data_IF_082212185978
#
_entry.id   IF_082212185978
#
_cell.length_a   1.000
_cell.length_b   1.000
_cell.length_c   1.000
_cell.angle_alpha   90.00
_cell.angle_beta   90.00
_cell.angle_gamma   90.00
#
_symmetry.space_group_name_H-M   'P 1'
#
loop_
_entity.id
_entity.type
_entity.pdbx_description
1 polymer ?
#
# COMPACT_ATOMS: atom_id res chain seq x y z
N UNK A 1 9.22 -14.10 26.24
CA UNK A 1 10.58 -13.28 25.57
C UNK A 1 10.02 -13.09 24.21
N UNK A 2 9.80 -12.52 23.38
CA UNK A 2 9.94 -11.97 22.56
C UNK A 2 9.14 -10.58 21.74
N UNK A 3 9.76 -9.74 22.11
CA UNK A 3 9.35 -8.14 21.97
C UNK A 3 10.22 -7.39 21.15
N UNK A 4 10.44 -7.14 20.34
CA UNK A 4 10.93 -6.60 19.54
C UNK A 4 10.00 -6.14 17.95
N UNK A 5 9.00 -5.38 18.31
CA UNK A 5 8.12 -4.42 17.10
C UNK A 5 9.11 -3.43 16.90
N UNK A 6 10.30 -3.92 16.06
CA UNK A 6 10.75 -2.56 15.68
C UNK A 6 10.15 -2.06 14.16
N UNK A 7 9.24 -1.33 14.49
CA UNK A 7 9.26 0.10 13.56
C UNK A 7 10.20 0.61 13.16
N UNK A 8 11.27 0.10 11.64
CA UNK A 8 12.14 0.69 11.28
C UNK A 8 12.29 1.06 10.28
N UNK A 9 11.98 1.94 9.84
CA UNK A 9 12.17 2.70 8.03
C UNK A 9 12.52 1.72 7.09
N UNK A 10 11.18 1.99 6.31
CA UNK A 10 11.43 1.46 5.20
C UNK A 10 10.89 2.77 3.85
N UNK A 11 11.65 3.77 4.73
CA UNK A 11 11.53 5.33 4.12
C UNK A 11 12.88 5.42 2.90
N UNK A 12 13.35 4.68 2.26
CA UNK A 12 14.35 4.67 1.35
C UNK A 12 14.66 3.69 -0.09
N UNK A 13 13.71 2.84 -0.49
CA UNK A 13 13.87 2.04 -1.67
C UNK A 13 13.85 2.74 -2.84
N UNK A 14 13.43 3.74 -3.05
CA UNK A 14 13.19 4.76 -4.07
C UNK A 14 14.92 4.71 -4.72
N UNK A 15 15.92 5.25 -4.63
CA UNK A 15 16.79 5.37 -4.55
C UNK A 15 17.68 3.84 -5.42
N UNK A 16 17.45 2.91 -4.47
CA UNK A 16 17.47 1.22 -4.92
C UNK A 16 17.08 0.90 -6.55
N UNK A 17 15.55 1.15 -5.69
CA UNK A 17 15.16 0.71 -7.64
C UNK A 17 15.46 1.99 -8.99
N UNK A 18 15.45 3.11 -8.50
CA UNK A 18 16.12 3.79 -9.02
C UNK A 18 17.34 3.25 -10.31
N UNK A 19 18.49 3.25 -9.07
CA UNK A 19 19.87 2.55 -9.20
C UNK A 19 19.81 0.83 -9.81
N UNK A 20 19.02 0.31 -9.69
CA UNK A 20 18.79 -1.09 -9.86
C UNK A 20 18.06 -1.28 -11.62
N UNK A 21 17.27 -0.29 -11.81
CA UNK A 21 16.94 0.03 -13.20
C UNK A 21 17.99 0.20 -14.32
N UNK A 22 19.03 1.24 -13.73
CA UNK A 22 20.07 2.02 -14.75
C UNK A 22 21.38 0.58 -14.93
N UNK A 23 21.19 -0.11 -13.69
CA UNK A 23 22.51 -1.30 -13.78
C UNK A 23 22.01 -2.77 -14.23
N UNK A 24 20.88 -3.18 -13.88
CA UNK A 24 19.76 -4.04 -14.50
C UNK A 24 18.96 -3.75 -15.78
N UNK A 25 19.38 -3.48 -16.93
CA UNK A 25 18.12 -2.88 -17.78
C UNK A 25 16.61 -4.27 -18.02
N UNK A 26 17.02 -5.20 -17.92
CA UNK A 26 15.79 -5.85 -18.09
C UNK A 26 14.83 -5.87 -16.15
N UNK A 27 15.54 -5.25 -15.17
CA UNK A 27 14.82 -5.25 -14.03
C UNK A 27 13.86 -3.52 -14.09
N UNK A 28 13.14 -3.66 -15.21
CA UNK A 28 12.31 -3.10 -15.06
C UNK A 28 10.83 -3.32 -14.19
N UNK A 29 11.02 -2.95 -13.12
CA UNK A 29 9.81 -3.10 -12.34
C UNK A 29 9.23 -2.07 -12.18
N UNK A 30 7.65 -2.51 -12.84
CA UNK A 30 7.10 -0.97 -12.81
C UNK A 30 7.12 0.00 -11.51
N UNK A 31 6.90 1.22 -11.69
CA UNK A 31 6.72 1.63 -10.47
C UNK A 31 5.14 2.05 -10.10
N UNK A 32 4.51 1.61 -8.64
CA UNK A 32 3.48 2.15 -8.83
C UNK A 32 2.35 3.06 -9.31
N UNK A 33 3.43 4.23 -9.65
CA UNK A 33 2.39 5.42 -10.57
C UNK A 33 2.43 4.50 -11.99
N UNK A 34 3.21 3.52 -12.49
CA UNK A 34 3.55 3.46 -14.06
C UNK A 34 1.97 1.69 -13.88
N UNK A 35 1.80 1.28 -12.82
CA UNK A 35 0.52 0.33 -12.64
C UNK A 35 -0.30 1.34 -12.78
N UNK A 36 -0.54 2.06 -11.78
CA UNK A 36 -2.03 3.30 -11.79
C UNK A 36 -1.84 3.75 -12.87
N UNK A 37 -1.05 4.29 -13.93
CA UNK A 37 -1.29 4.68 -15.32
C UNK A 37 -1.84 3.74 -16.29
N UNK A 38 -1.54 2.47 -16.53
CA UNK A 38 -2.25 1.15 -16.87
C UNK A 38 -3.19 1.02 -16.35
N UNK A 39 -3.75 1.11 -15.05
CA UNK A 39 -5.54 1.03 -14.70
C UNK A 39 -5.95 1.57 -15.11
N UNK A 40 -5.49 3.11 -15.30
CA UNK A 40 -6.62 4.36 -15.92
C UNK A 40 -6.66 4.20 -17.11
N UNK A 41 -5.68 3.65 -18.04
CA UNK A 41 -5.96 3.54 -19.75
C UNK A 41 -6.84 2.21 -19.87
N UNK A 42 -6.40 0.89 -19.06
CA UNK A 42 -7.38 -0.04 -19.91
C UNK A 42 -8.71 -0.66 -18.44
N UNK A 43 -8.37 0.43 -17.63
CA UNK A 43 -9.41 -0.37 -16.36
C UNK A 43 -9.45 -2.03 -16.31
N UNK A 44 -8.05 -2.56 -16.33
CA UNK A 44 -7.77 -3.82 -15.83
C UNK A 44 -7.27 -4.31 -15.00
N UNK A 45 -7.38 -5.33 -14.14
CA UNK A 45 -7.66 -5.66 -12.79
C UNK A 45 -5.72 -5.94 -12.51
N UNK A 46 -4.84 -5.96 -13.22
CA UNK A 46 -3.92 -6.80 -13.17
C UNK A 46 -2.87 -5.76 -13.03
N UNK A 47 -2.81 -4.82 -12.88
CA UNK A 47 -1.85 -3.60 -12.08
C UNK A 47 -2.35 -3.23 -10.70
N UNK A 48 -3.97 -3.38 -10.55
CA UNK A 48 -4.05 -3.34 -9.13
C UNK A 48 -3.73 -4.61 -8.49
N UNK A 49 -3.90 -5.52 -8.74
CA UNK A 49 -3.40 -7.07 -8.43
C UNK A 49 -2.34 -6.30 -7.98
N UNK A 50 -0.86 -6.50 -8.91
CA UNK A 50 0.23 -6.27 -8.62
C UNK A 50 0.97 -4.75 -7.55
N UNK A 51 -0.09 -3.96 -7.54
CA UNK A 51 -0.06 -3.04 -6.36
C UNK A 51 -0.60 -3.62 -4.81
N UNK A 52 -1.63 -5.07 -4.76
CA UNK A 52 -1.94 -5.77 -4.04
C UNK A 52 -0.91 -6.63 -3.42
N UNK A 53 -0.57 -7.27 -4.62
CA UNK A 53 0.58 -7.97 -3.67
C UNK A 53 1.95 -7.29 -3.56
N UNK A 54 2.62 -5.84 -3.89
CA UNK A 54 3.51 -5.53 -3.12
C UNK A 54 3.11 -4.60 -1.84
N UNK A 55 1.96 -4.37 -1.81
CA UNK A 55 1.39 -3.68 -0.27
C UNK A 55 0.76 -4.20 0.51
N UNK A 56 -0.16 -5.47 0.06
CA UNK A 56 -1.00 -6.12 0.59
C UNK A 56 -0.74 -6.33 1.67
N UNK A 57 0.19 -7.28 2.30
CA UNK A 57 0.79 -8.23 3.28
C UNK A 57 0.89 -6.86 4.62
N UNK A 58 1.73 -6.23 4.49
CA UNK A 58 1.89 -4.71 5.51
C UNK A 58 0.77 -4.16 5.59
N UNK A 59 -0.17 -3.29 4.68
CA UNK A 59 -1.59 -2.86 4.98
C UNK A 59 -2.60 -3.35 5.90
N UNK A 60 -1.88 -4.91 5.67
CA UNK A 60 -3.39 -6.34 6.47
C UNK A 60 -3.05 -6.06 7.81
N UNK A 61 -1.59 -6.49 8.06
CA UNK A 61 -0.98 -6.43 9.45
C UNK A 61 -1.29 -5.49 10.11
N UNK A 62 -1.32 -4.09 9.48
CA UNK A 62 -1.88 -2.96 10.17
C UNK A 62 -2.89 -2.83 10.23
N UNK A 63 -4.03 -2.77 9.78
CA UNK A 63 -5.48 -3.48 10.12
C UNK A 63 -5.79 -3.86 11.43
N UNK A 64 -5.39 -5.27 11.09
CA UNK A 64 -5.62 -6.31 11.69
C UNK A 64 -4.85 -6.33 13.50
N UNK A 65 -3.80 -5.51 13.27
CA UNK A 65 -3.03 -5.42 14.82
C UNK A 65 -3.99 -4.17 15.36
N UNK A 66 -4.96 -3.13 14.99
CA UNK A 66 -5.80 -2.54 15.52
C UNK A 66 -7.21 -2.27 15.16
N UNK A 67 -7.62 -3.36 14.57
CA UNK A 67 -9.34 -3.66 14.36
C UNK A 67 -9.38 -4.95 14.84
N UNK A 68 -10.53 -5.81 14.82
CA UNK A 68 -11.21 -6.74 14.93
C UNK A 68 -10.87 -7.76 13.28
N UNK A 69 -11.71 -8.95 13.50
CA UNK A 69 -11.35 -9.14 12.02
C UNK A 69 -12.37 -8.78 11.01
N UNK A 70 -13.05 -8.71 11.21
CA UNK A 70 -14.44 -8.08 9.96
C UNK A 70 -13.89 -6.81 9.79
N UNK A 71 -13.56 -5.63 11.10
CA UNK A 71 -13.45 -4.31 10.48
C UNK A 71 -11.90 -4.04 9.81
N UNK A 72 -11.36 -4.98 10.21
CA UNK A 72 -9.77 -5.50 9.44
C UNK A 72 -10.00 -5.67 7.92
N UNK A 73 -10.97 -6.01 7.76
CA UNK A 73 -11.19 -6.43 5.90
C UNK A 73 -12.01 -5.38 5.54
N UNK A 74 -13.01 -4.59 6.13
CA UNK A 74 -13.67 -3.44 5.78
C UNK A 74 -12.69 -2.25 5.36
N UNK A 75 -11.58 -2.16 6.62
CA UNK A 75 -10.74 -0.86 6.37
C UNK A 75 -9.77 -1.12 5.16
N UNK A 76 -9.10 -2.62 5.11
CA UNK A 76 -8.81 -2.97 3.92
C UNK A 76 -9.44 -2.77 2.83
N UNK A 77 -10.54 -3.25 2.47
CA UNK A 77 -11.04 -3.02 1.53
C UNK A 77 -11.80 -1.27 1.15
N UNK A 78 -11.70 -0.94 2.06
CA UNK A 78 -11.94 0.80 1.60
C UNK A 78 -10.96 1.16 1.71
N UNK A 79 -9.43 1.04 2.14
CA UNK A 79 -7.96 1.58 1.44
C UNK A 79 -8.16 1.49 0.00
N UNK A 80 -8.28 0.11 -0.86
CA UNK A 80 -8.07 -0.28 -2.03
C UNK A 80 -9.11 0.96 -2.58
N UNK A 81 -10.43 0.45 -2.39
CA UNK A 81 -11.32 1.64 -2.90
C UNK A 81 -10.70 3.16 -2.94
N UNK A 82 -10.32 3.50 -2.12
CA UNK A 82 -9.89 5.14 -1.70
C UNK A 82 -8.75 5.08 -3.12
N UNK A 83 -7.46 3.95 -3.12
CA UNK A 83 -6.80 3.74 -3.99
C UNK A 83 -7.32 4.07 -5.51
N UNK A 84 -8.53 3.47 -5.97
CA UNK A 84 -8.56 3.74 -7.05
C UNK A 84 -9.24 4.95 -7.73
N UNK A 85 -10.33 5.63 -6.44
CA UNK A 85 -10.69 6.67 -7.10
C UNK A 85 -9.53 8.14 -6.54
N UNK A 86 -8.12 8.02 -6.57
CA UNK A 86 -6.97 8.53 -5.90
C UNK A 86 -6.33 8.52 -7.54
N UNK A 87 -6.06 7.29 -8.14
CA UNK A 87 -5.49 6.68 -8.97
C UNK A 87 -4.97 7.79 -9.64
N UNK A 88 -5.65 8.68 -10.11
CA UNK A 88 -4.90 9.51 -11.34
C UNK A 88 -4.09 11.04 -10.59
N UNK A 89 -4.27 11.51 -9.52
CA UNK A 89 -3.38 11.95 -8.49
C UNK A 89 -2.18 11.06 -8.37
N UNK A 90 -2.14 9.89 -7.99
CA UNK A 90 -0.83 9.26 -7.79
C UNK A 90 0.32 8.71 -8.68
N UNK A 91 -0.73 8.63 -10.58
CA UNK A 91 0.04 8.14 -11.22
C UNK A 91 1.33 8.48 -11.82
N UNK A 92 1.86 9.07 -10.81
CA UNK A 92 3.66 10.18 -10.90
C UNK A 92 4.07 9.95 -10.18
N UNK A 93 3.57 9.29 -8.76
CA UNK A 93 4.43 8.43 -8.00
C UNK A 93 5.11 7.63 -8.18
N UNK A 94 6.32 7.54 -7.83
CA UNK A 94 7.44 6.26 -7.89
C UNK A 94 6.92 4.91 -6.82
N UNK A 95 6.61 5.25 -5.96
CA UNK A 95 6.09 4.35 -4.30
C UNK A 95 4.86 5.23 -3.88
N UNK A 96 3.74 4.39 -3.96
CA UNK A 96 2.39 4.98 -3.27
C UNK A 96 2.11 4.00 -1.78
N UNK A 97 3.32 3.12 -1.37
CA UNK A 97 3.40 2.68 0.15
C UNK A 97 3.03 3.75 0.73
N UNK A 98 3.77 4.93 1.50
CA UNK A 98 3.53 5.32 2.44
C UNK A 98 2.34 6.03 2.41
N UNK A 99 1.43 6.49 1.33
CA UNK A 99 0.35 7.05 0.70
C UNK A 99 -0.46 6.29 1.17
N UNK A 100 -0.46 4.72 0.91
CA UNK A 100 -1.51 3.78 1.35
C UNK A 100 -1.24 3.68 2.83
N UNK A 101 -0.07 3.36 3.44
CA UNK A 101 -0.64 3.79 5.32
C UNK A 101 -1.24 4.48 5.65
N UNK A 102 -0.88 5.76 5.13
CA UNK A 102 -1.58 6.71 5.93
C UNK A 102 -3.13 6.79 6.23
N UNK A 103 -3.71 5.99 4.57
CA UNK A 103 -5.39 6.16 4.10
C UNK A 103 -5.39 4.88 5.64
N UNK A 104 -5.01 4.07 4.76
CA UNK A 104 -5.18 2.44 6.44
C UNK A 104 -5.08 3.30 7.49
N UNK A 105 -4.05 4.04 8.07
CA UNK A 105 -4.18 4.58 9.34
C UNK A 105 -5.34 5.14 9.35
N UNK A 106 -5.84 6.10 8.57
CA UNK A 106 -6.55 7.01 8.96
C UNK A 106 -8.15 6.36 8.79
N UNK A 107 -8.51 5.22 8.25
CA UNK A 107 -9.48 4.65 8.14
C UNK A 107 -9.44 3.54 9.67
N UNK A 108 -8.68 3.11 9.76
CA UNK A 108 -8.26 2.17 11.30
C UNK A 108 -8.80 3.49 12.05
N UNK A 109 -8.15 4.81 12.27
CA UNK A 109 -8.64 5.98 13.38
C UNK A 109 -10.24 6.29 13.52
N UNK A 110 -10.91 5.90 12.48
CA UNK A 110 -12.29 6.16 12.38
C UNK A 110 -12.99 4.98 13.31
N UNK A 111 -12.61 3.91 12.89
CA UNK A 111 -13.39 2.71 13.79
C UNK A 111 -12.45 2.41 15.23
N UNK A 112 -12.15 3.04 15.96
CA UNK A 112 -11.24 2.55 16.69
C UNK A 112 -12.04 1.13 17.79
N UNK A 113 -10.87 0.35 18.28
CA UNK A 113 -11.50 -1.07 18.70
C UNK A 113 -12.24 -0.56 20.31
N UNK A 114 -13.80 -1.10 21.01
CA UNK A 114 -14.59 -0.51 21.78
C UNK A 114 -13.31 -1.36 22.81
N UNK A 115 -13.12 -0.28 23.64
CA UNK A 115 -12.19 -1.10 25.11
C UNK A 115 -13.45 -1.85 25.73
N UNK A 116 -13.23 -2.97 26.29
CA UNK A 116 -13.61 -3.86 26.42
C UNK A 116 -13.76 -2.81 28.39
N UNK A 117 -15.19 -3.00 28.44
CA UNK A 117 -15.43 -2.59 30.24
C UNK A 117 -15.63 -3.68 30.95
#
# INVERSE_FOLDING_TARGET
MRETVGCRHYYGMTPVAKYLRTLVPEFHARTDGELLTEFLLHHGEAPIVEILRRHGDWIWATCRRMLNHADAEDAFQATFLILTQRARKLQHSANIGPWLHRVAFLIVAKNPRPIPG
#
